data_IF_968859387478
#
_entry.id   IF_968859387478
#
_cell.length_a   1.000
_cell.length_b   1.000
_cell.length_c   1.000
_cell.angle_alpha   90.00
_cell.angle_beta   90.00
_cell.angle_gamma   90.00
#
_symmetry.space_group_name_H-M   'P 1'
#
loop_
_entity.id
_entity.type
_entity.pdbx_description
1 polymer ?
#
# COMPACT_ATOMS: atom_id res chain seq x y z
N UNK A 1 -15.03 -26.21 -5.62
CA UNK A 1 -14.12 -25.67 -5.76
C UNK A 1 -12.97 -25.64 -4.61
N UNK A 2 -12.02 -25.87 -4.05
CA UNK A 2 -11.62 -25.80 -2.86
C UNK A 2 -11.17 -24.26 -2.29
N UNK A 3 -10.59 -23.78 -1.44
CA UNK A 3 -10.43 -22.27 -1.17
C UNK A 3 -8.91 -22.18 -1.48
N UNK A 4 -8.19 -23.31 -2.03
CA UNK A 4 -6.61 -22.61 -2.45
C UNK A 4 -7.29 -22.67 -4.30
N UNK A 5 -8.03 -22.87 -4.59
CA UNK A 5 -8.43 -22.71 -5.78
C UNK A 5 -9.42 -21.54 -6.53
N UNK A 6 -10.02 -20.56 -5.47
CA UNK A 6 -10.34 -19.66 -5.66
C UNK A 6 -9.49 -18.34 -6.10
N UNK A 7 -9.30 -17.58 -7.15
CA UNK A 7 -8.96 -16.40 -7.39
C UNK A 7 -8.97 -15.81 -6.33
N UNK A 8 -7.73 -15.14 -5.67
CA UNK A 8 -7.37 -14.12 -4.50
C UNK A 8 -6.89 -12.84 -5.54
N UNK A 9 -6.49 -11.66 -4.55
CA UNK A 9 -5.61 -10.71 -4.59
C UNK A 9 -4.61 -11.43 -4.21
N UNK A 10 -2.98 -11.33 -4.86
CA UNK A 10 -2.15 -11.46 -3.97
C UNK A 10 -1.13 -9.99 -4.02
N UNK A 11 -0.27 -10.48 -2.78
CA UNK A 11 0.87 -9.38 -2.20
C UNK A 11 0.17 -9.02 -1.20
N UNK A 12 1.08 -8.42 -0.33
CA UNK A 12 0.97 -7.94 1.30
C UNK A 12 2.15 -7.13 1.56
N UNK A 13 2.81 -6.22 0.42
CA UNK A 13 3.74 -5.19 1.07
C UNK A 13 3.91 -4.07 -0.57
N UNK A 14 3.95 -3.03 -0.42
CA UNK A 14 4.14 -1.76 -1.58
C UNK A 14 4.17 -1.17 -1.01
N UNK A 15 5.26 0.15 -2.10
CA UNK A 15 4.96 1.46 -1.76
C UNK A 15 5.12 2.50 -3.40
N UNK A 16 4.49 3.39 -2.96
CA UNK A 16 4.31 4.10 -4.33
C UNK A 16 3.28 5.91 -4.11
N UNK A 17 3.12 5.77 -4.84
CA UNK A 17 2.45 7.58 -4.50
C UNK A 17 0.69 7.45 -3.92
N UNK A 18 0.16 8.26 -3.26
CA UNK A 18 -1.13 8.81 -3.29
C UNK A 18 -1.44 9.55 -4.16
N UNK A 19 -2.31 8.64 -5.51
CA UNK A 19 -3.32 9.13 -5.99
C UNK A 19 -4.71 10.01 -5.82
N UNK A 20 -5.11 9.18 -4.79
CA UNK A 20 -6.39 9.72 -4.60
C UNK A 20 -6.84 9.49 -2.73
N UNK A 21 -7.37 9.87 -2.20
CA UNK A 21 -7.65 9.35 -0.57
C UNK A 21 -9.12 9.82 -0.51
N UNK A 22 -9.98 9.44 0.50
CA UNK A 22 -11.01 9.33 1.01
C UNK A 22 -11.61 10.86 1.98
N UNK A 23 -12.28 11.11 2.08
CA UNK A 23 -12.95 12.29 2.53
C UNK A 23 -12.40 12.66 4.05
N UNK A 24 -12.61 10.97 4.80
CA UNK A 24 -12.28 10.91 6.15
C UNK A 24 -10.76 11.03 6.85
N UNK A 25 -10.26 10.52 5.73
CA UNK A 25 -8.55 10.54 5.85
C UNK A 25 -7.98 12.26 5.50
N UNK A 26 -7.50 12.34 6.91
CA UNK A 26 -6.36 13.56 6.74
C UNK A 26 -4.74 13.79 7.15
N UNK A 27 -4.40 12.06 7.44
CA UNK A 27 -3.33 12.41 7.52
C UNK A 27 -2.06 11.99 6.31
N UNK A 28 -3.02 11.87 5.54
CA UNK A 28 -2.58 12.04 4.00
C UNK A 28 -2.66 12.75 2.97
N UNK A 29 -1.97 13.28 1.77
CA UNK A 29 -2.06 14.01 0.55
C UNK A 29 -1.69 13.43 -0.73
N UNK A 30 -2.98 13.85 -1.71
CA UNK A 30 -2.19 13.25 -2.50
C UNK A 30 -0.77 13.53 -2.84
N UNK A 31 -0.16 12.96 -3.89
CA UNK A 31 1.67 13.37 -4.21
C UNK A 31 2.54 12.93 -2.98
N UNK A 32 1.84 12.56 -1.73
CA UNK A 32 2.45 11.48 -0.63
C UNK A 32 2.86 10.52 -1.47
N UNK A 33 4.71 10.06 -1.04
CA UNK A 33 5.08 8.68 -1.40
C UNK A 33 4.66 8.12 0.11
N UNK A 34 3.82 6.61 0.18
CA UNK A 34 3.95 5.94 1.14
C UNK A 34 4.10 4.35 1.15
N UNK A 35 4.57 3.77 1.92
CA UNK A 35 4.62 2.66 2.58
C UNK A 35 3.40 1.52 2.77
N UNK A 36 2.96 0.63 2.17
CA UNK A 36 1.93 0.09 2.73
C UNK A 36 2.31 -1.50 3.12
N UNK A 37 1.42 -2.18 3.91
CA UNK A 37 1.57 -3.20 4.63
C UNK A 37 0.29 -4.36 5.16
N UNK A 38 0.53 -5.62 4.42
CA UNK A 38 -1.03 -6.20 4.75
C UNK A 38 -2.28 -6.36 4.00
N UNK A 39 -3.31 -5.86 4.31
CA UNK A 39 -4.49 -5.82 3.39
C UNK A 39 -4.54 -4.87 2.63
N UNK A 40 -5.03 -4.81 1.31
CA UNK A 40 -5.09 -3.63 0.22
C UNK A 40 -3.46 -3.39 -0.63
N UNK A 41 -2.38 -3.89 0.42
CA UNK A 41 -0.85 -3.85 -0.54
C UNK A 41 -0.30 -4.51 -1.52
N UNK A 42 -1.34 -5.11 -2.43
CA UNK A 42 -1.73 -6.11 -3.47
C UNK A 42 -0.34 -5.52 -4.57
N UNK A 43 -0.86 -6.46 -5.63
CA UNK A 43 0.62 -6.76 -6.64
C UNK A 43 -0.34 -6.51 -7.70
N UNK A 44 -0.51 -4.93 -7.73
CA UNK A 44 -1.27 -4.05 -8.92
C UNK A 44 -0.79 -2.41 -8.92
N UNK A 45 -1.03 -2.32 -10.52
CA UNK A 45 -0.39 -0.60 -10.58
C UNK A 45 -0.97 0.36 -9.57
N UNK A 46 -2.42 -0.24 -9.19
CA UNK A 46 -3.58 0.86 -8.47
C UNK A 46 -4.08 -0.25 -7.59
N UNK A 47 -4.00 0.68 -5.90
CA UNK A 47 -4.78 -0.43 -5.08
C UNK A 47 -4.95 0.45 -4.28
N UNK A 48 -6.09 -0.15 -3.20
CA UNK A 48 -6.27 0.78 -2.18
C UNK A 48 -6.38 0.11 -0.90
N UNK A 49 -5.79 0.99 0.28
CA UNK A 49 -5.41 0.54 1.17
C UNK A 49 -5.19 1.44 2.36
N UNK A 50 -6.21 0.74 3.58
CA UNK A 50 -6.53 1.52 4.81
C UNK A 50 -5.57 2.27 5.20
N UNK A 51 -6.06 3.33 5.65
CA UNK A 51 -4.88 4.44 6.41
C UNK A 51 -3.74 3.87 7.40
N UNK A 52 -4.57 3.13 8.55
CA UNK A 52 -3.76 2.89 9.20
C UNK A 52 -2.37 1.18 8.82
N UNK A 53 -2.54 0.92 7.91
CA UNK A 53 -1.50 0.46 7.34
C UNK A 53 -0.40 0.94 6.34
N UNK A 54 -0.73 2.32 6.01
CA UNK A 54 0.19 2.97 5.25
C UNK A 54 1.16 3.81 6.06
N UNK A 55 2.59 4.34 6.01
CA UNK A 55 3.15 5.09 6.33
C UNK A 55 3.94 5.60 5.14
N UNK A 56 3.79 7.57 5.75
CA UNK A 56 4.60 8.32 4.72
C UNK A 56 6.71 7.92 4.70
N UNK A 57 6.94 7.68 3.38
CA UNK A 57 8.14 7.74 3.40
C UNK A 57 9.10 9.09 3.41
N UNK A 58 10.08 8.39 4.42
CA UNK A 58 10.95 9.63 4.38
C UNK A 58 11.49 9.76 3.30
N UNK A 59 12.36 11.42 2.62
CA UNK A 59 12.49 11.71 1.53
C UNK A 59 13.94 10.94 0.98
N UNK A 60 15.06 10.37 2.57
CA UNK A 60 15.93 9.55 2.56
C UNK A 60 15.53 8.60 2.00
N UNK A 61 14.58 7.90 1.70
CA UNK A 61 14.37 6.44 1.56
C UNK A 61 14.08 6.30 -0.17
N UNK A 62 14.50 5.41 -1.01
CA UNK A 62 14.37 5.09 -2.27
C UNK A 62 13.37 4.06 -1.97
N UNK A 63 11.92 4.49 -3.00
CA UNK A 63 10.79 3.61 -3.08
C UNK A 63 10.85 1.85 -3.33
N UNK A 64 11.91 1.42 -3.55
CA UNK A 64 11.98 0.63 -4.03
C UNK A 64 12.49 -0.50 -2.31
N UNK A 65 13.20 0.48 -1.81
CA UNK A 65 13.56 0.04 0.08
C UNK A 65 12.20 0.12 0.79
N UNK A 66 11.20 0.95 0.33
CA UNK A 66 10.13 1.28 1.33
C UNK A 66 9.32 -0.04 0.88
N UNK A 67 9.37 -0.59 0.09
CA UNK A 67 8.54 -1.56 -0.25
C UNK A 67 8.54 -2.81 0.51
N UNK A 68 9.98 -3.35 1.32
CA UNK A 68 9.67 -4.25 1.88
C UNK A 68 9.50 -3.87 3.65
N UNK A 69 8.45 -3.73 3.55
CA UNK A 69 7.09 -3.12 5.10
C UNK A 69 7.20 -4.16 6.48
N UNK A 70 7.52 -5.59 5.71
CA UNK A 70 6.86 -6.81 6.47
C UNK A 70 7.88 -7.80 6.66
N UNK A 71 8.07 -8.27 7.48
CA UNK A 71 9.15 -9.87 7.88
C UNK A 71 8.42 -11.05 7.78
#
# INVERSE_FOLDING_TARGET
MSKLEAPGPMGYSCAGEVIAIADDVYDFKVGDYVACGGEGAYHADIVSVYKNLCVKIPKSVDLKFAAITTV
#
